data_IF_811773443853
#
_entry.id   IF_811773443853
#
_cell.length_a   1.000
_cell.length_b   1.000
_cell.length_c   1.000
_cell.angle_alpha   90.00
_cell.angle_beta   90.00
_cell.angle_gamma   90.00
#
_symmetry.space_group_name_H-M   'P 1'
#
loop_
_entity.id
_entity.type
_entity.pdbx_description
1 polymer ?
#
# COMPACT_ATOMS: atom_id res chain seq x y z
N UNK A 1 -10.27 -12.42 -14.17
CA UNK A 1 -11.10 -11.45 -13.46
C UNK A 1 -11.32 -11.95 -11.48
N UNK A 2 -11.24 -12.77 -11.46
CA UNK A 2 -11.61 -13.96 -9.73
C UNK A 2 -10.03 -13.76 -9.68
N UNK A 3 -8.93 -14.28 -10.75
CA UNK A 3 -7.31 -14.24 -10.04
C UNK A 3 -6.77 -13.11 -10.10
N UNK A 4 -7.57 -11.84 -10.84
CA UNK A 4 -6.69 -10.65 -10.47
C UNK A 4 -7.42 -9.89 -9.42
N UNK A 5 -8.68 -10.25 -8.87
CA UNK A 5 -9.34 -9.88 -7.85
C UNK A 5 -8.56 -10.18 -6.69
N UNK A 6 -8.29 -11.49 -6.73
CA UNK A 6 -7.46 -12.27 -5.08
C UNK A 6 -6.25 -11.62 -5.11
N UNK A 7 -5.72 -11.51 -6.18
CA UNK A 7 -3.95 -11.17 -6.45
C UNK A 7 -3.82 -9.54 -5.94
N UNK A 8 -5.02 -8.49 -6.55
CA UNK A 8 -4.77 -7.66 -5.86
C UNK A 8 -4.79 -7.41 -4.15
N UNK A 9 -6.47 -7.61 -3.78
CA UNK A 9 -6.38 -8.04 -2.77
C UNK A 9 -5.30 -8.79 -1.43
N UNK A 10 -5.17 -10.04 -1.85
CA UNK A 10 -3.68 -10.38 -1.49
C UNK A 10 -2.65 -9.63 -0.91
N UNK A 11 -1.85 -9.15 -2.34
CA UNK A 11 -0.85 -8.18 -2.44
C UNK A 11 -1.13 -7.06 -1.73
N UNK A 12 -2.21 -6.22 -1.66
CA UNK A 12 -2.29 -4.77 -1.03
C UNK A 12 -2.45 -5.37 0.51
N UNK A 13 -3.62 -6.16 1.09
CA UNK A 13 -3.70 -6.40 2.16
C UNK A 13 -2.57 -6.92 3.18
N UNK A 14 -1.75 -7.48 2.49
CA UNK A 14 -0.49 -8.04 3.78
C UNK A 14 0.58 -7.28 3.48
N UNK A 15 0.62 -6.79 2.07
CA UNK A 15 2.07 -5.64 2.20
C UNK A 15 1.80 -4.11 2.27
N UNK A 16 0.91 -3.81 2.93
CA UNK A 16 0.43 -2.65 3.13
C UNK A 16 0.06 -2.53 5.19
N UNK A 17 -0.24 -3.66 5.21
CA UNK A 17 -0.59 -3.73 6.49
C UNK A 17 0.96 -3.70 8.04
N UNK A 18 0.23 -2.26 8.78
CA UNK A 18 1.24 -2.28 9.27
C UNK A 18 2.61 -1.62 8.47
N UNK A 19 2.55 -0.54 7.99
CA UNK A 19 3.22 -0.28 7.18
C UNK A 19 3.10 1.69 7.35
N UNK A 20 4.02 2.62 6.54
CA UNK A 20 3.96 3.77 7.12
C UNK A 20 2.89 4.52 6.92
N UNK A 21 2.19 3.95 6.01
CA UNK A 21 0.53 4.73 5.54
C UNK A 21 -0.86 4.23 6.69
N UNK A 22 -0.22 2.66 6.91
CA UNK A 22 -0.87 2.25 8.00
C UNK A 22 -0.76 3.03 9.28
N UNK A 23 0.26 3.10 9.59
CA UNK A 23 0.52 4.22 10.50
C UNK A 23 0.04 5.26 10.69
N UNK A 24 0.42 6.26 9.43
CA UNK A 24 -0.58 7.69 9.22
C UNK A 24 -1.85 7.79 9.21
N UNK A 25 -2.65 6.68 9.05
CA UNK A 25 -4.08 6.78 9.33
C UNK A 25 -4.77 6.52 10.46
N UNK A 26 -3.41 5.44 11.41
CA UNK A 26 -4.19 5.29 12.99
C UNK A 26 -3.92 6.22 13.77
N UNK A 27 -2.36 7.30 13.54
CA UNK A 27 -2.32 8.18 14.11
C UNK A 27 -3.24 9.55 13.77
N UNK A 28 -3.82 9.58 12.75
CA UNK A 28 -5.06 11.04 11.93
C UNK A 28 -6.00 10.28 12.98
N UNK A 29 -6.52 8.82 12.89
CA UNK A 29 -7.76 8.82 13.61
C UNK A 29 -7.78 8.59 14.91
N UNK A 30 -6.28 8.77 15.83
CA UNK A 30 -6.51 9.22 17.50
C UNK A 30 -6.72 10.64 17.53
N UNK A 31 -6.52 11.71 16.48
CA UNK A 31 -5.93 13.34 16.93
C UNK A 31 -7.49 14.04 15.71
N UNK A 32 -7.91 13.08 15.19
CA UNK A 32 -9.29 13.51 14.21
C UNK A 32 -10.41 12.22 14.20
N UNK A 33 -11.37 13.01 13.89
CA UNK A 33 -12.98 11.74 13.87
C UNK A 33 -12.40 10.97 12.67
N UNK A 34 -12.81 9.77 13.43
CA UNK A 34 -12.11 8.10 12.38
C UNK A 34 -13.38 8.20 11.32
N UNK A 35 -14.29 8.86 10.99
CA UNK A 35 -15.21 8.74 9.30
C UNK A 35 -14.15 9.51 8.27
N UNK A 36 -14.06 10.95 9.04
CA UNK A 36 -13.13 11.61 8.13
C UNK A 36 -11.84 11.49 7.49
N UNK A 37 -11.05 10.76 8.70
CA UNK A 37 -9.82 10.17 8.49
C UNK A 37 -10.09 8.71 7.06
N UNK A 38 -10.72 7.61 7.95
CA UNK A 38 -11.18 6.90 6.89
C UNK A 38 -11.67 7.21 5.24
N UNK A 39 -12.12 8.38 5.11
CA UNK A 39 -12.42 8.51 3.98
C UNK A 39 -11.75 9.42 2.97
N UNK A 40 -10.78 10.12 3.14
CA UNK A 40 -9.41 10.80 3.19
C UNK A 40 -8.84 9.84 2.57
N UNK A 41 -8.39 9.01 3.67
CA UNK A 41 -7.04 7.58 3.16
C UNK A 41 -7.49 6.76 2.31
N UNK A 42 -8.91 6.17 2.16
CA UNK A 42 -9.23 5.41 1.47
C UNK A 42 -9.30 6.25 -0.41
N UNK A 43 -10.16 7.35 0.09
CA UNK A 43 -9.76 8.36 -1.12
C UNK A 43 -8.59 8.69 -1.76
N UNK A 44 -7.40 8.50 -0.78
CA UNK A 44 -5.92 8.83 -1.38
C UNK A 44 -5.66 7.47 -2.28
N UNK A 45 -5.64 6.41 -1.67
CA UNK A 45 -5.13 4.82 -1.92
C UNK A 45 -6.09 4.58 -3.08
N UNK A 46 -7.78 5.03 -3.24
CA UNK A 46 -8.19 4.32 -4.15
C UNK A 46 -7.76 5.62 -5.40
N UNK A 47 -7.66 6.50 -5.28
CA UNK A 47 -7.15 7.27 -6.50
C UNK A 47 -5.74 7.18 -6.59
N UNK A 48 -4.75 6.29 -6.27
CA UNK A 48 -3.77 6.05 -6.68
C UNK A 48 -3.85 4.46 -7.25
N UNK A 49 -4.85 3.86 -6.43
CA UNK A 49 -5.03 2.47 -7.16
C UNK A 49 -5.55 2.22 -9.00
N UNK A 50 -6.68 3.57 -8.93
CA UNK A 50 -7.03 4.17 -10.31
C UNK A 50 -5.34 4.24 -11.29
N UNK A 51 -4.85 5.23 -10.51
CA UNK A 51 -3.80 5.71 -11.60
C UNK A 51 -3.01 4.28 -11.79
N UNK A 52 -2.12 3.80 -10.75
CA UNK A 52 -1.75 2.55 -11.44
C UNK A 52 -1.88 1.55 -11.87
N UNK A 53 -3.62 1.37 -12.34
CA UNK A 53 -4.44 0.39 -13.31
C UNK A 53 -4.32 1.00 -14.66
N UNK A 54 -4.04 2.62 -14.36
CA UNK A 54 -4.43 3.16 -15.65
C UNK A 54 -2.75 3.30 -16.35
N UNK A 55 -1.87 3.62 -15.67
CA UNK A 55 -0.79 3.30 -16.05
C UNK A 55 -0.29 2.09 -16.73
N UNK A 56 -0.83 0.72 -15.70
CA UNK A 56 -0.53 -0.40 -16.46
C UNK A 56 -1.61 -0.56 -17.49
N UNK A 57 -1.95 -0.49 -17.83
CA UNK A 57 -3.03 -0.51 -19.43
C UNK A 57 -2.63 0.02 -20.33
N UNK A 58 -2.09 1.67 -20.23
CA UNK A 58 -0.84 2.01 -20.87
C UNK A 58 0.78 0.90 -21.31
N UNK A 59 0.97 0.66 -20.40
CA UNK A 59 1.61 -0.32 -20.04
C UNK A 59 1.53 -1.43 -20.95
N UNK A 60 0.39 -2.10 -21.15
CA UNK A 60 -0.23 -3.32 -21.50
C UNK A 60 -0.01 -3.10 -23.64
N UNK A 61 -0.05 -1.95 -23.46
CA UNK A 61 0.39 -1.61 -25.23
C UNK A 61 1.63 -2.22 -25.84
N UNK A 62 2.64 -2.50 -24.74
CA UNK A 62 4.19 -2.95 -24.92
C UNK A 62 4.04 -4.39 -25.45
N UNK A 63 4.94 -5.38 -26.14
CA UNK A 63 4.64 -6.75 -26.25
C UNK A 63 4.77 -7.38 -25.41
N UNK A 64 3.94 -8.37 -25.33
CA UNK A 64 3.83 -8.97 -24.07
C UNK A 64 4.99 -9.52 -23.74
N UNK A 65 5.86 -10.42 -24.11
CA UNK A 65 6.91 -10.55 -23.59
C UNK A 65 7.72 -10.10 -22.87
N UNK A 66 7.45 -8.39 -23.33
CA UNK A 66 8.63 -7.80 -22.14
C UNK A 66 7.93 -7.63 -20.79
N UNK A 67 6.51 -7.27 -21.01
CA UNK A 67 5.22 -7.11 -19.56
C UNK A 67 6.20 -8.37 -19.06
N UNK A 68 5.90 -9.69 -19.13
CA UNK A 68 6.07 -10.81 -18.57
C UNK A 68 7.54 -11.01 -18.01
N UNK A 69 8.57 -10.61 -18.25
CA UNK A 69 9.79 -10.32 -18.02
C UNK A 69 10.05 -9.45 -16.80
N UNK A 70 9.19 -8.27 -17.26
CA UNK A 70 9.22 -7.23 -16.50
C UNK A 70 8.97 -7.06 -15.46
N UNK A 71 7.14 -8.56 -15.21
CA UNK A 71 6.32 -8.67 -14.02
C UNK A 71 7.44 -9.31 -12.92
N UNK A 72 7.54 -10.44 -13.67
CA UNK A 72 8.44 -11.35 -13.12
C UNK A 72 9.72 -10.93 -12.30
N UNK A 73 10.68 -9.52 -12.34
CA UNK A 73 11.60 -9.32 -12.20
C UNK A 73 11.29 -8.23 -11.10
N UNK A 74 10.24 -7.51 -11.11
CA UNK A 74 9.46 -6.70 -10.67
C UNK A 74 9.21 -7.36 -9.25
N UNK A 75 8.53 -8.63 -9.32
CA UNK A 75 7.61 -9.52 -7.95
C UNK A 75 9.06 -10.08 -7.20
N UNK A 76 10.01 -10.87 -8.18
CA UNK A 76 11.42 -11.51 -7.15
C UNK A 76 12.14 -10.29 -6.83
N UNK A 77 12.13 -8.68 -7.10
CA UNK A 77 12.88 -8.05 -6.88
C UNK A 77 12.46 -7.22 -5.49
N UNK A 78 11.26 -6.86 -5.62
CA UNK A 78 10.85 -6.41 -4.17
C UNK A 78 10.67 -7.85 -3.27
N UNK A 79 10.60 -8.50 -3.51
CA UNK A 79 10.17 -9.79 -2.83
C UNK A 79 11.36 -10.13 -2.12
N UNK A 80 12.89 -10.30 -2.92
CA UNK A 80 13.98 -10.16 -2.32
C UNK A 80 14.48 -9.13 -0.87
N UNK A 81 14.07 -7.72 -1.67
CA UNK A 81 14.22 -6.32 -0.94
C UNK A 81 14.00 -6.48 -0.26
N UNK A 82 12.62 -7.24 0.37
CA UNK A 82 11.11 -7.44 1.51
C UNK A 82 12.06 -8.28 2.32
N UNK A 83 12.76 -9.10 2.14
CA UNK A 83 13.13 -10.48 2.91
C UNK A 83 14.43 -10.05 3.38
N UNK A 84 15.09 -9.87 2.57
CA UNK A 84 16.58 -8.45 3.01
C UNK A 84 16.60 -7.29 3.91
N UNK A 85 15.39 -6.56 3.90
CA UNK A 85 15.16 -5.46 4.78
C UNK A 85 14.63 -6.00 6.02
N UNK A 86 13.71 -7.49 5.94
CA UNK A 86 13.25 -7.78 7.53
C UNK A 86 14.18 -8.46 7.93
N UNK A 87 15.01 -9.01 7.24
CA UNK A 87 16.63 -9.79 8.23
C UNK A 87 17.23 -8.42 8.77
N UNK A 88 17.50 -7.43 8.18
CA UNK A 88 18.18 -6.31 8.88
C UNK A 88 17.45 -5.38 10.07
N UNK A 89 16.45 -5.56 10.03
CA UNK A 89 15.15 -5.12 11.33
C UNK A 89 15.86 -5.47 12.51
N UNK A 90 15.78 -4.70 13.38
CA UNK A 90 15.89 -5.31 15.24
C UNK A 90 14.55 -5.87 15.35
N UNK A 91 14.74 -6.46 16.05
CA UNK A 91 13.69 -7.33 17.00
C UNK A 91 12.41 -6.42 17.08
N UNK A 92 12.33 -5.03 17.50
CA UNK A 92 11.04 -4.12 17.78
C UNK A 92 11.23 -2.68 16.91
N UNK A 93 10.59 -2.78 15.58
CA UNK A 93 10.81 -1.71 14.89
C UNK A 93 9.12 -1.04 13.97
N UNK A 94 8.34 -1.88 14.86
CA UNK A 94 6.60 -1.18 15.24
C UNK A 94 6.84 0.44 15.46
N UNK A 95 7.69 0.67 16.75
CA UNK A 95 7.87 1.63 17.39
C UNK A 95 8.34 3.16 16.56
N UNK A 96 9.58 2.86 15.09
CA UNK A 96 10.10 3.83 14.40
C UNK A 96 8.96 3.96 13.33
N UNK A 97 8.33 3.04 12.71
CA UNK A 97 7.41 3.21 11.67
C UNK A 97 6.55 4.06 12.05
N UNK A 98 5.96 3.72 13.94
CA UNK A 98 4.96 4.93 14.66
C UNK A 98 5.61 6.35 14.30
N UNK A 99 6.84 6.44 14.87
CA UNK A 99 7.45 8.12 15.10
C UNK A 99 7.93 8.33 13.23
N UNK A 100 8.34 7.89 12.22
CA UNK A 100 8.13 8.37 11.32
C UNK A 100 7.31 8.79 11.06
N UNK A 101 5.91 8.02 10.83
CA UNK A 101 4.88 8.63 10.43
C UNK A 101 4.50 9.97 11.41
N UNK A 102 4.82 10.22 12.40
CA UNK A 102 4.25 11.39 13.55
C UNK A 102 5.21 12.29 13.07
N UNK A 103 6.01 12.32 12.40
CA UNK A 103 7.51 13.12 11.86
C UNK A 103 6.47 13.62 10.52
N UNK A 104 6.51 12.32 9.71
CA UNK A 104 5.16 13.05 8.84
C UNK A 104 4.21 14.00 8.66
N UNK A 105 3.36 13.61 9.49
CA UNK A 105 2.18 14.54 10.20
C UNK A 105 2.48 15.82 10.80
N UNK A 106 3.66 15.95 11.25
CA UNK A 106 4.13 17.40 12.09
C UNK A 106 4.92 18.01 10.66
N UNK A 107 5.64 17.54 10.04
CA UNK A 107 5.92 18.22 8.48
C UNK A 107 4.91 19.11 8.32
N UNK A 108 3.87 18.04 8.15
CA UNK A 108 2.51 17.94 6.64
C UNK A 108 1.69 19.69 7.76
N UNK A 109 1.24 19.34 8.99
CA UNK A 109 0.89 20.27 9.52
C UNK A 109 1.50 21.57 9.61
N UNK A 110 2.61 21.81 9.13
CA UNK A 110 3.38 22.87 9.39
C UNK A 110 3.42 23.36 7.43
N UNK A 111 3.44 22.59 7.20
CA UNK A 111 2.76 23.07 5.64
C UNK A 111 1.47 23.46 5.24
N UNK A 112 0.54 22.91 6.09
CA UNK A 112 -0.42 23.15 5.50
C UNK A 112 -1.32 24.05 6.14
N UNK A 113 -0.92 25.22 5.09
CA UNK A 113 -1.83 26.47 5.71
C UNK A 113 -3.03 26.58 6.27
N UNK A 114 -3.32 27.40 7.31
CA UNK A 114 -4.34 27.59 8.08
C UNK A 114 -5.83 27.81 7.49
N UNK A 115 -6.85 26.81 7.09
CA UNK A 115 -8.09 27.65 7.19
C UNK A 115 -8.76 25.89 7.16
N UNK A 116 -9.97 26.32 8.08
CA UNK A 116 -11.10 25.34 7.90
C UNK A 116 -11.68 24.11 8.57
N UNK A 117 -11.90 23.65 9.74
CA UNK A 117 -11.52 22.80 10.41
C UNK A 117 -12.14 21.24 10.25
N UNK A 118 -12.59 21.02 9.12
CA UNK A 118 -13.24 19.83 8.48
C UNK A 118 -12.80 19.31 7.19
N UNK A 119 -12.51 20.30 6.33
CA UNK A 119 -12.03 20.09 4.87
C UNK A 119 -10.70 19.89 4.86
N UNK A 120 -9.90 20.65 5.96
CA UNK A 120 -8.38 20.25 6.28
C UNK A 120 -8.28 19.21 6.60
N UNK A 121 -9.00 17.99 7.63
CA UNK A 121 -8.72 16.61 8.03
C UNK A 121 -8.64 16.15 6.92
N UNK A 122 -9.69 15.93 6.14
CA UNK A 122 -9.97 14.90 5.14
C UNK A 122 -9.10 15.19 3.99
N UNK A 123 -8.34 16.29 3.24
CA UNK A 123 -7.63 17.09 2.69
C UNK A 123 -6.25 16.42 2.94
N UNK A 124 -5.97 16.55 4.28
CA UNK A 124 -4.58 16.39 5.03
C UNK A 124 -4.32 14.90 4.57
N UNK A 125 -5.63 13.76 5.34
CA UNK A 125 -5.60 12.58 5.47
C UNK A 125 -5.52 12.29 3.98
N UNK A 126 -5.82 12.36 2.94
CA UNK A 126 -5.98 12.63 1.60
C UNK A 126 -4.23 12.48 1.04
N UNK A 127 -3.91 14.04 0.88
CA UNK A 127 -2.42 14.28 0.23
C UNK A 127 -1.60 13.44 1.41
N UNK A 128 -1.38 13.36 2.41
CA UNK A 128 -0.38 12.88 3.56
C UNK A 128 -0.21 11.20 2.75
N UNK A 129 -1.08 10.66 2.90
CA UNK A 129 -1.22 9.21 2.49
C UNK A 129 -1.14 9.25 1.32
N UNK A 130 -1.69 9.75 -0.06
CA UNK A 130 -1.30 9.72 -1.33
C UNK A 130 0.28 10.30 -1.43
N UNK A 131 0.52 11.11 -0.96
CA UNK A 131 1.96 11.58 -0.98
C UNK A 131 3.39 10.39 -0.27
N UNK A 132 2.74 9.66 0.63
CA UNK A 132 3.65 8.90 1.27
C UNK A 132 3.14 7.56 0.60
N UNK A 133 2.49 7.05 0.04
CA UNK A 133 2.00 5.78 -1.23
C UNK A 133 2.77 6.26 -3.03
N UNK A 134 3.24 7.47 -2.87
CA UNK A 134 3.45 7.72 -4.14
C UNK A 134 5.25 7.23 -4.89
N UNK A 135 4.91 6.17 -5.68
CA UNK A 135 6.00 5.33 -6.25
C UNK A 135 6.43 4.61 -5.09
N UNK A 136 6.14 4.34 -4.16
CA UNK A 136 5.83 2.76 -3.50
C UNK A 136 5.82 1.33 -4.64
N UNK A 137 6.44 -0.02 -3.33
CA UNK A 137 6.21 -0.84 -4.03
C UNK A 137 5.00 -1.74 -4.40
N UNK A 138 4.06 -1.15 -3.71
CA UNK A 138 2.46 -2.07 -4.31
C UNK A 138 1.65 -0.84 -4.98
N UNK A 139 3.00 -0.19 -5.43
CA UNK A 139 2.17 1.13 -6.81
C UNK A 139 2.54 -0.24 -8.18
N UNK A 140 3.87 -0.11 -8.37
CA UNK A 140 4.71 -0.69 -8.90
C UNK A 140 3.65 -2.39 -9.34
N UNK A 141 3.73 -2.61 -8.17
CA UNK A 141 3.24 -4.40 -8.18
C UNK A 141 2.01 -3.76 -8.93
N UNK A 142 0.90 -3.08 -8.29
CA UNK A 142 -0.67 -2.67 -9.19
C UNK A 142 -0.62 -2.30 -10.95
N UNK A 143 0.64 -1.53 -11.05
CA UNK A 143 0.87 -1.29 -12.79
C UNK A 143 1.29 -2.71 -13.34
N UNK A 144 1.97 -3.60 -12.77
CA UNK A 144 2.55 -4.82 -13.07
C UNK A 144 1.23 -5.88 -13.39
N UNK A 145 0.41 -5.97 -12.15
CA UNK A 145 -0.68 -6.27 -12.35
C UNK A 145 -1.42 -6.06 -13.04
N UNK A 146 -2.05 -5.04 -13.54
CA UNK A 146 -2.72 -4.65 -14.40
C UNK A 146 -2.77 -4.17 -15.77
N UNK A 147 -1.20 -4.58 -15.99
CA UNK A 147 -0.73 -4.70 -17.55
C UNK A 147 -0.89 -5.90 -17.65
N UNK A 148 -0.35 -7.31 -16.96
CA UNK A 148 -0.53 -8.88 -17.26
C UNK A 148 -1.98 -9.32 -17.13
N UNK A 149 -3.05 -8.92 -16.05
CA UNK A 149 -4.05 -9.57 -15.79
C UNK A 149 -5.16 -8.26 -16.17
N UNK A 150 -6.58 -8.87 -15.59
CA UNK A 150 -7.89 -7.94 -15.98
C UNK A 150 -7.85 -6.66 -14.94
N UNK A 151 -7.46 -5.36 -15.79
CA UNK A 151 -7.70 -4.54 -14.67
C UNK A 151 -8.85 -3.92 -13.79
N UNK A 152 -9.51 -4.22 -14.04
CA UNK A 152 -11.19 -4.57 -13.22
C UNK A 152 -11.06 -5.03 -11.70
N UNK A 153 -10.71 -6.53 -12.03
CA UNK A 153 -9.94 -7.58 -10.98
C UNK A 153 -9.25 -6.94 -10.74
N UNK A 154 -8.11 -6.61 -10.84
CA UNK A 154 -6.78 -5.99 -9.62
C UNK A 154 -7.28 -4.60 -9.30
N UNK A 155 -7.88 -3.33 -9.72
CA UNK A 155 -8.73 -1.97 -8.98
C UNK A 155 -9.54 -2.60 -8.57
N UNK A 156 -10.60 -3.36 -8.37
CA UNK A 156 -11.30 -3.48 -7.30
C UNK A 156 -10.75 -4.31 -6.07
N UNK A 157 -10.41 -5.26 -6.30
CA UNK A 157 -9.40 -6.11 -5.64
C UNK A 157 -8.66 -5.54 -4.31
N UNK A 158 -7.51 -4.63 -5.13
CA UNK A 158 -6.68 -3.67 -4.71
C UNK A 158 -7.49 -2.77 -3.92
N UNK A 159 -8.62 -1.86 -4.04
CA UNK A 159 -8.94 -1.09 -3.26
C UNK A 159 -9.77 -1.42 -1.83
N UNK A 160 -10.31 -2.56 -2.13
CA UNK A 160 -10.71 -3.35 -1.19
C UNK A 160 -10.00 -4.81 -0.19
N UNK A 161 -8.99 -4.41 -0.57
CA UNK A 161 -7.62 -4.56 0.12
C UNK A 161 -6.71 -3.28 1.30
N UNK A 162 -6.84 -2.42 0.34
CA UNK A 162 -6.60 -0.70 0.83
C UNK A 162 -7.67 -0.16 1.96
N UNK A 163 -8.82 -1.16 1.50
CA UNK A 163 -10.13 -0.17 2.38
C UNK A 163 -10.02 -0.96 3.49
N UNK A 164 -9.62 -2.64 3.78
CA UNK A 164 -9.92 -2.84 5.20
C UNK A 164 -8.40 -2.92 5.79
N UNK A 165 -6.88 -2.48 5.13
CA UNK A 165 -5.99 -2.13 6.31
C UNK A 165 -6.33 -0.63 6.80
N UNK A 166 -7.05 0.39 5.85
CA UNK A 166 -7.22 1.53 6.25
C UNK A 166 -8.75 1.68 7.77
N UNK A 167 -9.48 0.31 7.31
CA UNK A 167 -10.32 0.24 8.64
C UNK A 167 -10.00 -0.42 9.81
N UNK A 168 -8.96 -1.18 9.46
CA UNK A 168 -8.02 -1.80 10.75
C UNK A 168 -7.31 -0.59 10.81
N UNK A 169 -6.86 0.40 10.31
CA UNK A 169 -5.87 1.42 10.90
C UNK A 169 -6.55 2.19 11.94
N UNK A 170 -7.48 2.71 11.23
CA UNK A 170 -8.69 3.36 12.10
C UNK A 170 -9.12 3.36 13.33
N UNK A 171 -9.33 2.05 13.31
CA UNK A 171 -9.74 1.27 14.47
C UNK A 171 -8.56 0.92 15.49
N UNK A 172 -7.67 0.46 14.92
CA UNK A 172 -6.28 -0.49 16.41
C UNK A 172 -6.09 0.53 17.06
N UNK A 173 -6.51 2.03 16.59
CA UNK A 173 -6.56 2.72 17.95
C UNK A 173 -5.37 2.87 18.89
N UNK A 174 -4.95 3.34 19.88
CA UNK A 174 -3.30 3.01 21.07
C UNK A 174 -3.28 1.70 21.79
N UNK A 175 -4.10 1.01 21.44
CA UNK A 175 -3.86 -0.85 22.06
C UNK A 175 -3.52 -1.82 21.18
N UNK A 176 -3.62 -1.20 19.86
CA UNK A 176 -2.84 -2.37 18.96
C UNK A 176 -1.29 -1.89 18.37
N UNK A 177 -0.69 -0.57 18.60
CA UNK A 177 -0.44 0.07 18.55
C UNK A 177 1.29 -0.45 19.38
N UNK A 178 2.14 -0.74 18.54
CA UNK A 178 3.46 -1.78 19.21
C UNK A 178 2.96 -3.19 18.86
N UNK A 179 1.73 -3.60 18.58
CA UNK A 179 1.32 -5.46 19.00
C UNK A 179 1.82 -6.00 17.58
N UNK A 180 1.47 -5.60 16.09
CA UNK A 180 1.09 -6.17 15.03
C UNK A 180 3.63 -5.73 14.92
N UNK A 181 4.29 -6.70 14.50
CA UNK A 181 5.58 -7.21 14.56
C UNK A 181 5.32 -6.76 12.70
N UNK A 182 6.09 -5.68 12.34
CA UNK A 182 6.39 -4.98 11.00
C UNK A 182 7.06 -6.16 10.10
N UNK A 183 8.32 -6.78 11.31
CA UNK A 183 9.27 -7.95 10.91
C UNK A 183 8.54 -9.11 9.94
N UNK A 184 7.31 -9.42 10.71
CA UNK A 184 6.94 -10.64 10.18
C UNK A 184 5.77 -10.26 9.21
N UNK A 185 5.45 -8.72 9.12
CA UNK A 185 4.46 -8.28 7.62
C UNK A 185 5.62 -8.12 6.50
N UNK A 186 6.38 -7.73 6.83
CA UNK A 186 7.66 -7.65 5.99
C UNK A 186 8.08 -8.90 5.21
N UNK A 187 8.52 -9.64 6.22
CA UNK A 187 8.70 -11.48 5.62
C UNK A 187 7.75 -11.94 5.02
N UNK A 188 6.09 -11.86 5.41
CA UNK A 188 5.09 -12.22 4.70
C UNK A 188 4.70 -11.64 3.26
N UNK A 189 4.82 -10.25 3.24
CA UNK A 189 4.84 -9.44 2.09
C UNK A 189 6.15 -9.83 0.81
N UNK A 190 7.26 -9.89 0.78
CA UNK A 190 8.39 -10.39 0.73
C UNK A 190 7.99 -12.12 0.03
N UNK A 191 7.52 -12.73 0.99
CA UNK A 191 7.46 -14.46 0.80
C UNK A 191 6.22 -14.10 -0.37
N UNK A 192 5.26 -13.52 -0.60
CA UNK A 192 4.57 -13.20 -1.26
C UNK A 192 4.16 -12.73 -2.87
N UNK A 193 5.51 -11.56 -2.81
CA UNK A 193 6.08 -10.99 -4.03
C UNK A 193 6.77 -12.20 -4.53
N UNK A 194 7.59 -13.31 -3.47
CA UNK A 194 7.91 -14.01 -4.50
C UNK A 194 7.34 -15.32 -4.84
N UNK A 195 5.84 -15.41 -4.69
CA UNK A 195 5.24 -16.33 -4.85
C UNK A 195 4.55 -15.82 -6.16
N UNK A 196 3.90 -14.40 -6.01
CA UNK A 196 3.60 -13.98 -7.43
C UNK A 196 4.80 -13.84 -8.36
N UNK A 197 5.82 -13.57 -8.28
CA UNK A 197 6.74 -14.02 -9.31
C UNK A 197 7.11 -15.19 -10.14
N UNK A 198 7.10 -16.09 -8.76
CA UNK A 198 7.03 -17.76 -9.61
C UNK A 198 5.98 -18.12 -10.24
N UNK A 199 4.99 -17.43 -10.25
CA UNK A 199 3.36 -17.82 -10.30
C UNK A 199 3.23 -17.05 -11.98
N UNK A 200 3.72 -15.90 -11.97
CA UNK A 200 3.74 -15.51 -13.15
C UNK A 200 5.03 -15.82 -14.25
N UNK A 201 5.74 -16.54 -13.91
CA UNK A 201 6.79 -17.40 -14.07
C UNK A 201 6.43 -19.08 -15.04
N UNK A 202 5.74 -18.90 -14.16
CA UNK A 202 4.88 -20.66 -14.48
C UNK A 202 3.85 -20.31 -15.48
N UNK A 203 3.01 -19.44 -15.37
CA UNK A 203 1.97 -18.92 -16.20
C UNK A 203 1.91 -18.45 -17.46
N UNK A 204 2.91 -17.86 -17.63
CA UNK A 204 3.80 -17.15 -18.69
C UNK A 204 4.66 -18.21 -19.67
N UNK A 205 4.63 -19.16 -19.90
CA UNK A 205 4.44 -20.38 -20.78
C UNK A 205 3.29 -20.72 -21.61
#
# INVERSE_FOLDING_TARGET
>A
MLTAFTAGLLLITISELGDKTFCIAMILAMRHSRRLVFVGVVAALAAMTVLSVLLGQVASFLPKTYIWYAEIALFIGFGLKLLYDAYRMPGCSTCDEMEEAKDSIEQANFQTFGTGANSSILLQAFLLTFVAEWGDRTQFATIALAASNNPWGVAIGATLGHAACAAIAVIAGRLVAGRISERLVTVLGGVLFIIFGVVAGVQGQ
#
